data_IF_743155763485
#
_entry.id   IF_743155763485
#
_cell.length_a   1.000
_cell.length_b   1.000
_cell.length_c   1.000
_cell.angle_alpha   90.00
_cell.angle_beta   90.00
_cell.angle_gamma   90.00
#
_symmetry.space_group_name_H-M   'P 1'
#
loop_
_entity.id
_entity.type
_entity.pdbx_description
1 polymer ?
#
# COMPACT_ATOMS: atom_id res chain seq x y z
N UNK A 1 19.48 8.12 13.90
CA UNK A 1 19.21 7.05 13.78
C UNK A 1 17.75 6.26 13.69
N UNK A 2 16.65 6.28 15.07
CA UNK A 2 15.71 5.43 15.27
C UNK A 2 14.78 6.15 14.00
N UNK A 3 14.89 6.90 13.55
CA UNK A 3 13.72 7.92 12.60
C UNK A 3 14.08 7.24 11.33
N UNK A 4 15.28 6.93 10.65
CA UNK A 4 15.76 6.27 9.86
C UNK A 4 15.11 4.87 9.63
N UNK A 5 15.62 4.09 10.66
CA UNK A 5 15.29 2.51 11.00
C UNK A 5 13.75 2.71 11.18
N UNK A 6 12.83 3.06 11.35
CA UNK A 6 11.64 3.57 11.38
C UNK A 6 11.04 3.48 9.57
N UNK A 7 11.56 4.70 9.52
CA UNK A 7 11.44 4.99 7.82
C UNK A 7 11.17 3.47 7.12
N UNK A 8 12.61 3.28 7.15
CA UNK A 8 12.99 1.73 5.99
C UNK A 8 12.03 0.98 6.27
N UNK A 9 11.48 0.74 8.12
CA UNK A 9 10.09 -0.60 8.12
C UNK A 9 9.03 -0.38 7.84
N UNK A 10 8.72 1.00 7.85
CA UNK A 10 7.43 1.31 7.22
C UNK A 10 7.33 1.26 6.08
N UNK A 11 8.57 1.75 5.10
CA UNK A 11 8.75 1.36 3.49
C UNK A 11 8.34 0.10 3.26
N UNK A 12 9.69 -1.10 3.73
CA UNK A 12 9.00 -2.10 4.02
C UNK A 12 8.07 -2.26 4.06
N UNK A 13 6.94 -2.59 4.80
CA UNK A 13 5.63 -2.74 5.61
C UNK A 13 4.82 -2.13 3.82
N UNK A 14 4.58 -0.99 3.95
CA UNK A 14 4.07 -0.62 2.46
C UNK A 14 4.40 -1.16 1.11
N UNK A 15 5.97 -1.47 0.89
CA UNK A 15 6.32 -1.90 -0.61
C UNK A 15 5.57 -3.41 -0.36
N UNK A 16 5.99 -4.22 0.49
CA UNK A 16 5.64 -5.73 0.82
C UNK A 16 4.06 -5.77 0.42
N UNK A 17 3.53 -5.14 1.51
CA UNK A 17 1.62 -5.24 1.57
C UNK A 17 1.14 -4.99 0.32
N UNK A 18 1.09 -3.55 -0.10
CA UNK A 18 0.50 -2.88 -0.69
C UNK A 18 1.08 -3.31 -2.22
N UNK A 19 2.57 -3.71 -2.56
CA UNK A 19 2.77 -3.89 -4.03
C UNK A 19 2.89 -5.30 -3.89
N UNK A 20 3.79 -6.10 -3.12
CA UNK A 20 3.73 -7.23 -3.52
C UNK A 20 2.95 -8.46 -2.84
N UNK A 21 1.99 -7.99 -1.86
CA UNK A 21 0.16 -8.88 -1.96
C UNK A 21 -0.48 -8.55 -2.51
N UNK A 22 -1.39 -7.28 -2.28
CA UNK A 22 -2.59 -6.27 -2.27
C UNK A 22 -2.63 -6.26 -3.68
N UNK A 23 -1.45 -5.42 -4.52
CA UNK A 23 -1.51 -5.53 -6.48
C UNK A 23 -1.46 -6.79 -7.04
N UNK A 24 -0.39 -7.60 -6.36
CA UNK A 24 -0.78 -8.72 -7.07
C UNK A 24 -1.60 -9.69 -7.39
N UNK A 25 -2.56 -9.73 -6.13
CA UNK A 25 -3.84 -10.48 -5.75
C UNK A 25 -4.58 -9.94 -6.58
N UNK A 26 -4.73 -8.56 -6.40
CA UNK A 26 -5.78 -7.41 -8.01
C UNK A 26 -5.49 -8.28 -8.78
N UNK A 27 -4.43 -8.24 -9.23
CA UNK A 27 -3.85 -8.16 -10.79
C UNK A 27 -3.79 -9.52 -11.60
N UNK A 28 -4.31 -10.52 -10.55
CA UNK A 28 -4.64 -12.09 -10.72
C UNK A 28 -5.77 -12.11 -11.05
N UNK A 29 -6.93 -11.30 -10.11
CA UNK A 29 -8.56 -11.44 -10.26
C UNK A 29 -9.14 -10.74 -11.01
N UNK A 30 -8.40 -9.18 -11.52
CA UNK A 30 -8.98 -8.32 -12.54
C UNK A 30 -8.60 -7.67 -13.49
N UNK A 31 -7.28 -8.06 -13.58
CA UNK A 31 -6.35 -7.94 -14.60
C UNK A 31 -5.24 -6.32 -14.06
N UNK A 32 -4.22 -5.79 -15.01
CA UNK A 32 -3.48 -4.75 -14.21
C UNK A 32 -3.87 -3.57 -14.13
N UNK A 33 -4.77 -3.42 -14.86
CA UNK A 33 -5.73 -1.80 -14.81
C UNK A 33 -6.57 -1.61 -13.41
N UNK A 34 -7.45 -2.88 -13.34
CA UNK A 34 -8.12 -2.15 -12.43
C UNK A 34 -7.58 -2.29 -11.44
N UNK A 35 -6.21 -3.65 -11.24
CA UNK A 35 -5.56 -3.76 -9.72
C UNK A 35 -4.40 -2.63 -9.62
N UNK A 36 -4.41 -1.61 -10.36
CA UNK A 36 -3.32 -0.63 -10.18
C UNK A 36 -4.35 0.62 -9.27
N UNK A 37 -5.21 0.40 -9.93
CA UNK A 37 -6.02 1.85 -9.18
C UNK A 37 -6.62 1.68 -8.36
N UNK A 38 -7.21 0.53 -7.80
CA UNK A 38 -7.91 -0.09 -6.44
C UNK A 38 -6.90 -0.04 -5.66
N UNK A 39 -5.38 -0.55 -5.99
CA UNK A 39 -4.99 -0.90 -4.59
C UNK A 39 -3.98 0.70 -4.91
N UNK A 40 -4.64 1.33 -5.52
CA UNK A 40 -3.75 2.56 -5.16
C UNK A 40 -4.92 3.45 -4.38
N UNK A 41 -5.88 2.96 -4.81
CA UNK A 41 -7.23 3.51 -3.81
C UNK A 41 -6.94 3.35 -2.41
N UNK A 42 -6.66 1.61 -2.41
CA UNK A 42 -6.75 1.16 -0.88
C UNK A 42 -5.63 1.74 -0.36
N UNK A 43 -4.49 2.14 -0.75
CA UNK A 43 -3.42 2.89 -0.25
C UNK A 43 -3.48 4.35 0.05
N UNK A 44 -4.67 5.01 -0.67
CA UNK A 44 -4.45 6.31 -0.40
C UNK A 44 -5.85 6.41 1.10
N UNK A 45 -6.42 5.17 0.86
CA UNK A 45 -7.60 5.37 2.13
C UNK A 45 -6.72 5.01 3.58
N UNK A 46 -5.78 4.12 3.00
CA UNK A 46 -4.92 3.77 4.46
C UNK A 46 -4.57 4.93 4.82
N UNK A 47 -4.40 5.83 4.22
CA UNK A 47 -3.33 7.23 5.25
C UNK A 47 -4.54 8.42 5.38
N UNK A 48 -6.07 7.62 5.47
CA UNK A 48 -6.93 8.87 6.23
C UNK A 48 -6.75 8.99 7.72
N UNK A 49 -6.45 8.09 8.34
CA UNK A 49 -5.69 8.53 9.77
C UNK A 49 -5.23 9.40 9.87
N UNK A 50 -4.01 10.08 9.06
CA UNK A 50 -3.21 10.62 9.47
C UNK A 50 -3.53 12.29 8.77
N UNK A 51 -4.90 12.63 9.04
CA UNK A 51 -5.68 13.61 8.75
C UNK A 51 -5.00 14.60 7.71
N UNK A 52 -4.89 14.07 6.83
CA UNK A 52 -4.25 14.51 5.29
C UNK A 52 -5.65 15.07 4.86
N UNK A 53 -5.03 16.70 4.24
CA UNK A 53 -6.33 17.21 3.53
C UNK A 53 -6.70 17.03 2.01
N UNK A 54 -7.75 17.05 1.17
CA UNK A 54 -8.38 16.41 0.04
C UNK A 54 -7.52 16.40 -1.44
N UNK A 55 -6.46 17.40 -1.15
CA UNK A 55 -5.25 17.48 -2.51
C UNK A 55 -4.13 16.75 -1.95
N UNK A 56 -3.96 16.30 -0.58
CA UNK A 56 -2.69 15.47 -0.18
C UNK A 56 -3.40 13.79 -0.61
N UNK A 57 -4.35 13.65 -0.44
CA UNK A 57 -5.10 12.30 -0.80
C UNK A 57 -5.58 12.14 -2.19
N UNK A 58 -5.25 13.19 -2.96
CA UNK A 58 -5.50 12.84 -4.62
C UNK A 58 -3.77 12.55 -4.45
N UNK A 59 -2.64 13.42 -3.99
CA UNK A 59 -1.40 13.51 -4.61
C UNK A 59 -0.78 11.96 -4.28
N UNK A 60 -1.60 11.40 -3.01
CA UNK A 60 -0.63 10.21 -2.38
C UNK A 60 -1.62 9.26 -3.80
N UNK A 61 -2.68 9.53 -4.07
CA UNK A 61 -3.47 8.85 -4.76
C UNK A 61 -2.53 8.39 -6.25
N UNK A 62 -2.06 9.26 -6.63
CA UNK A 62 -1.19 9.80 -7.86
C UNK A 62 -0.14 8.75 -7.98
N UNK A 63 1.16 8.97 -6.79
CA UNK A 63 1.92 8.31 -6.16
C UNK A 63 1.84 6.84 -5.98
N UNK A 64 0.85 6.65 -5.68
CA UNK A 64 -0.08 4.73 -5.47
C UNK A 64 0.14 4.43 -6.99
N UNK A 65 -0.59 5.22 -7.74
CA UNK A 65 -0.58 4.67 -9.18
C UNK A 65 1.12 4.52 -9.94
N UNK A 66 1.74 5.48 -9.81
CA UNK A 66 3.32 5.49 -10.08
C UNK A 66 4.12 4.49 -9.52
N UNK A 67 3.96 3.92 -8.24
CA UNK A 67 4.78 2.90 -7.63
C UNK A 67 3.77 1.88 -7.71
N UNK A 68 2.31 1.62 -8.21
CA UNK A 68 1.73 0.10 -8.22
C UNK A 68 2.24 0.14 -10.05
N UNK A 69 2.42 0.78 -11.22
CA UNK A 69 3.16 0.78 -12.07
C UNK A 69 4.20 0.73 -12.63
N UNK A 70 5.03 1.30 -12.13
CA UNK A 70 6.58 0.62 -11.76
C UNK A 70 6.64 -0.49 -11.35
N UNK A 71 5.87 -1.56 -9.97
CA UNK A 71 5.87 -2.80 -9.85
C UNK A 71 5.20 -3.62 -10.78
N UNK A 72 3.99 -3.18 -11.36
CA UNK A 72 3.87 -3.80 -12.33
C UNK A 72 4.57 -4.13 -13.20
N UNK A 73 5.43 -3.49 -14.04
CA UNK A 73 5.95 -3.56 -15.22
C UNK A 73 7.86 -4.00 -15.09
N UNK A 74 8.45 -4.07 -13.59
CA UNK A 74 9.53 -4.67 -13.31
C UNK A 74 9.52 -6.00 -12.39
N UNK A 75 8.13 -6.05 -11.52
CA UNK A 75 8.14 -6.75 -10.71
C UNK A 75 8.89 -7.03 -9.59
N UNK A 76 9.72 -5.89 -9.46
CA UNK A 76 10.46 -6.16 -8.67
C UNK A 76 10.90 -4.80 -7.72
N UNK A 77 10.48 -5.40 -6.22
CA UNK A 77 10.23 -4.74 -4.80
C UNK A 77 11.26 -3.80 -4.62
N UNK A 78 12.94 -4.12 -4.97
CA UNK A 78 13.86 -3.36 -4.72
C UNK A 78 14.04 -2.19 -5.40
N UNK A 79 13.17 -1.80 -6.18
CA UNK A 79 13.28 -0.53 -6.88
C UNK A 79 12.30 0.46 -6.02
N UNK A 80 11.22 -0.41 -5.57
CA UNK A 80 10.46 0.91 -4.39
C UNK A 80 11.23 1.00 -3.26
N UNK A 81 11.79 -0.14 -2.52
CA UNK A 81 12.75 0.05 -1.45
C UNK A 81 13.98 -0.70 -1.86
N UNK A 82 14.87 0.07 -0.68
CA UNK A 82 14.60 0.90 0.23
C UNK A 82 14.33 2.67 0.24
N UNK A 83 14.36 2.76 -1.37
CA UNK A 83 14.91 4.44 -1.11
C UNK A 83 13.71 4.71 -1.49
N UNK A 84 12.67 4.49 -2.47
CA UNK A 84 12.04 5.40 -2.58
C UNK A 84 10.42 5.88 -1.95
N UNK A 85 10.65 4.99 -1.55
CA UNK A 85 9.25 4.58 -0.51
C UNK A 85 9.73 5.14 0.74
N UNK A 86 10.80 4.70 1.77
CA UNK A 86 10.96 4.84 3.10
C UNK A 86 11.58 6.69 2.60
N UNK A 87 12.04 7.27 1.51
CA UNK A 87 12.46 8.45 1.72
C UNK A 87 11.25 9.40 1.92
N UNK A 88 9.81 9.34 1.51
CA UNK A 88 9.04 10.09 1.57
C UNK A 88 8.61 9.89 2.77
N UNK A 89 8.20 8.25 3.73
CA UNK A 89 8.36 8.70 5.18
C UNK A 89 9.05 9.63 5.85
N UNK A 90 9.95 9.41 5.30
CA UNK A 90 11.53 9.86 6.41
C UNK A 90 11.71 11.35 6.40
N UNK A 91 11.29 12.03 5.16
CA UNK A 91 10.83 13.50 4.99
C UNK A 91 9.81 14.26 5.53
N UNK A 92 8.59 13.29 5.80
CA UNK A 92 7.23 13.66 6.52
C UNK A 92 7.83 13.66 7.96
N UNK A 93 8.54 12.41 8.61
CA UNK A 93 9.03 12.29 9.73
C UNK A 93 10.02 13.10 10.44
N UNK A 94 10.41 14.05 10.01
CA UNK A 94 11.62 15.01 9.63
C UNK A 94 10.74 16.17 10.00
N UNK A 95 9.65 16.45 9.00
CA UNK A 95 9.20 17.66 8.99
C UNK A 95 7.99 18.07 9.90
N UNK A 96 6.90 16.93 10.17
CA UNK A 96 6.49 17.16 10.87
C UNK A 96 6.70 16.00 12.50
N UNK A 97 7.49 15.53 12.82
CA UNK A 97 7.74 14.43 13.61
C UNK A 97 6.98 13.35 13.63
N UNK A 98 6.93 12.72 15.02
CA UNK A 98 6.42 11.11 15.09
C UNK A 98 5.00 11.80 16.05
N UNK A 99 4.17 12.21 15.07
CA UNK A 99 2.78 12.02 15.90
C UNK A 99 2.16 11.14 15.12
N UNK A 100 1.40 10.08 15.75
CA UNK A 100 0.90 9.09 15.51
C UNK A 100 -0.88 9.66 16.81
N UNK A 101 -1.53 10.05 15.62
CA UNK A 101 -3.07 10.19 16.20
C UNK A 101 -3.88 8.99 16.45
N UNK A 102 -4.38 8.44 17.70
CA UNK A 102 -5.21 7.75 17.34
C UNK A 102 -6.09 6.69 16.31
N UNK A 103 -6.49 7.71 15.94
CA UNK A 103 -7.15 7.93 14.41
C UNK A 103 -6.14 6.89 13.28
N UNK A 104 -4.77 7.51 13.23
CA UNK A 104 -4.28 6.54 12.43
C UNK A 104 -4.33 5.19 12.33
N UNK A 105 -4.56 4.16 13.93
CA UNK A 105 -5.23 3.03 14.04
C UNK A 105 -5.91 2.50 12.73
N UNK A 106 -7.30 3.39 12.29
CA UNK A 106 -8.30 2.98 11.83
C UNK A 106 -7.57 2.28 10.34
N UNK A 107 -6.45 3.16 9.89
CA UNK A 107 -5.61 2.71 9.03
C UNK A 107 -5.03 1.35 8.65
N UNK A 108 -4.36 0.96 9.78
CA UNK A 108 -4.15 -0.65 10.45
C UNK A 108 -5.47 -1.56 10.23
N UNK A 109 -6.72 -1.04 10.75
CA UNK A 109 -7.72 -2.00 10.78
C UNK A 109 -8.42 -1.89 8.99
N UNK A 110 -7.77 -0.90 8.53
CA UNK A 110 -8.52 -1.10 7.16
C UNK A 110 -7.77 -2.02 6.25
N UNK A 111 -6.61 -2.24 6.57
CA UNK A 111 -5.68 -3.12 5.83
C UNK A 111 -5.74 -4.14 6.40
N UNK A 112 -6.09 -4.70 7.45
CA UNK A 112 -6.78 -5.84 7.89
C UNK A 112 -7.97 -6.77 7.30
N UNK A 113 -8.72 -5.60 7.67
CA UNK A 113 -10.10 -6.18 6.71
C UNK A 113 -9.77 -6.04 5.43
N UNK A 114 -9.04 -5.70 4.44
CA UNK A 114 -8.79 -5.89 2.68
C UNK A 114 -7.80 -6.87 3.00
N UNK A 115 -6.82 -6.95 3.91
CA UNK A 115 -6.25 -8.76 4.07
C UNK A 115 -7.13 -9.97 3.70
N UNK A 116 -8.24 -9.85 5.07
CA UNK A 116 -9.17 -11.06 5.34
C UNK A 116 -9.96 -10.82 4.03
N UNK A 117 -10.86 -10.15 3.43
CA UNK A 117 -11.41 -9.69 2.11
C UNK A 117 -10.78 -10.82 1.36
N UNK A 118 -9.26 -10.17 0.62
CA UNK A 118 -8.70 -10.68 -0.29
C UNK A 118 -8.68 -12.56 -0.46
N UNK A 119 -8.12 -12.13 1.28
CA UNK A 119 -7.82 -13.85 1.49
C UNK A 119 -9.13 -14.79 1.41
N UNK A 120 -10.72 -14.43 1.54
CA UNK A 120 -11.10 -15.00 1.41
C UNK A 120 -12.04 -15.26 0.28
N UNK A 121 -11.51 -13.61 -0.90
CA UNK A 121 -12.06 -14.00 -2.04
C UNK A 121 -11.30 -14.68 -2.75
N UNK A 122 -9.82 -15.27 -2.47
CA UNK A 122 -9.00 -15.85 -3.24
C UNK A 122 -9.35 -17.52 -2.91
N UNK A 123 -9.67 -17.70 -1.34
CA UNK A 123 -9.77 -18.99 -1.20
C UNK A 123 -11.43 -19.55 -1.91
N UNK A 124 -12.50 -18.27 -2.30
CA UNK A 124 -13.51 -18.97 -3.32
C UNK A 124 -13.20 -18.92 -4.50
N UNK A 125 -12.69 -17.90 -4.73
CA UNK A 125 -12.08 -18.50 -6.08
C UNK A 125 -11.21 -19.47 -6.76
N UNK A 126 -10.37 -19.85 -5.80
CA UNK A 126 -9.75 -21.20 -6.06
C UNK A 126 -10.61 -22.29 -5.88
N UNK A 127 -11.36 -22.40 -4.75
CA UNK A 127 -13.10 -23.76 -4.89
C UNK A 127 -13.61 -22.91 -5.89
N UNK A 128 -13.81 -21.88 -6.60
CA UNK A 128 -14.65 -22.26 -7.91
C UNK A 128 -13.93 -22.77 -8.96
N UNK A 129 -12.88 -22.61 -8.77
CA UNK A 129 -11.62 -23.04 -10.13
C UNK A 129 -10.99 -23.88 -10.01
N UNK A 130 -10.83 -24.88 -8.72
CA UNK A 130 -9.82 -26.36 -8.46
C UNK A 130 -10.66 -27.26 -9.92
N UNK A 131 -9.94 -27.49 -10.31
CA UNK A 131 -10.98 -28.75 -11.54
C UNK A 131 -11.27 -29.43 -10.78
N UNK A 132 -12.02 -30.70 -10.39
CA UNK A 132 -12.66 -31.95 -10.65
C UNK A 132 -11.49 -32.58 -10.60
#
# INVERSE_FOLDING_TARGET
MPLLALSLAIGFFEAVFWRGWVLLRLEESFGMIPAILLSSLLYTFYHIGYGMGMSEMAFLFFIGIMYAVTFCLTKNIFILWPIFQPMGQLVTLIKDGLQLPLIAGLGFIEALIAMLALVWFGYRYAKKHAAP
#
